data_IF_164782610663
#
_entry.id   IF_164782610663
#
_cell.length_a   1.000
_cell.length_b   1.000
_cell.length_c   1.000
_cell.angle_alpha   90.00
_cell.angle_beta   90.00
_cell.angle_gamma   90.00
#
_symmetry.space_group_name_H-M   'P 1'
#
loop_
_entity.id
_entity.type
_entity.pdbx_description
1 polymer ?
#
# COMPACT_ATOMS: atom_id res chain seq x y z
N UNK A 1 -1.68 -14.44 -9.20
CA UNK A 1 -1.78 -12.86 -8.30
C UNK A 1 -1.77 -13.08 -7.26
N UNK A 2 -0.50 -12.56 -6.62
CA UNK A 2 -0.40 -13.06 -4.87
C UNK A 2 -1.90 -12.53 -4.04
N UNK A 3 -2.50 -13.30 -2.76
CA UNK A 3 -3.73 -13.00 -2.67
C UNK A 3 -3.42 -12.09 -1.87
N UNK A 4 -3.82 -10.87 -1.58
CA UNK A 4 -4.17 -9.46 -0.89
C UNK A 4 -4.61 -9.96 0.28
N UNK A 5 -3.12 -9.14 1.33
CA UNK A 5 -3.09 -9.38 2.73
C UNK A 5 -4.55 -9.33 3.11
N UNK A 6 -4.83 -9.62 4.46
CA UNK A 6 -6.29 -9.05 5.37
C UNK A 6 -5.97 -7.58 6.00
N UNK A 7 -6.62 -6.94 5.58
CA UNK A 7 -6.60 -5.76 6.42
C UNK A 7 -7.72 -4.80 7.29
N UNK A 8 -7.63 -4.33 7.92
CA UNK A 8 -8.66 -3.78 8.92
C UNK A 8 -9.17 -2.69 7.65
N UNK A 9 -11.24 -2.20 7.98
CA UNK A 9 -11.59 -0.96 7.75
C UNK A 9 -10.96 -0.22 8.82
N UNK A 10 -11.19 1.13 8.21
CA UNK A 10 -10.81 2.21 8.85
C UNK A 10 -11.62 2.55 10.39
N UNK A 11 -13.20 2.05 9.86
CA UNK A 11 -13.96 2.18 11.12
C UNK A 11 -13.17 0.64 12.23
N UNK A 12 -13.45 -0.49 11.72
CA UNK A 12 -12.47 -1.60 12.35
C UNK A 12 -11.41 -1.13 13.19
N UNK A 13 -10.73 -0.75 12.71
CA UNK A 13 -9.06 0.00 13.17
C UNK A 13 -9.35 1.21 14.25
N UNK A 14 -10.29 2.17 14.21
CA UNK A 14 -10.43 3.06 15.24
C UNK A 14 -11.29 2.75 16.66
N UNK A 15 -12.57 2.18 16.21
CA UNK A 15 -13.47 2.33 17.19
C UNK A 15 -13.28 0.60 17.67
N UNK A 16 -13.00 -0.68 17.05
CA UNK A 16 -12.92 -2.30 17.87
C UNK A 16 -11.78 -2.06 18.14
N UNK A 17 -10.66 -1.79 17.46
CA UNK A 17 -9.41 -1.85 17.94
C UNK A 17 -8.67 -1.01 19.04
N UNK A 18 -9.50 0.43 18.71
CA UNK A 18 -9.03 1.89 19.41
C UNK A 18 -7.35 1.57 19.08
N UNK A 19 -7.06 1.55 17.49
CA UNK A 19 -5.82 2.31 17.51
C UNK A 19 -5.63 3.18 16.79
N UNK A 20 -4.80 3.78 16.66
CA UNK A 20 -4.90 5.20 15.86
C UNK A 20 -4.53 5.11 14.60
N UNK A 21 -4.85 5.62 13.27
CA UNK A 21 -4.72 5.84 11.97
C UNK A 21 -3.22 6.00 11.83
N UNK A 22 -2.19 5.29 11.30
CA UNK A 22 -1.10 5.29 10.83
C UNK A 22 -1.05 6.22 9.66
N UNK A 23 0.25 6.80 9.25
CA UNK A 23 0.35 7.15 7.91
C UNK A 23 0.12 6.29 6.63
N UNK A 24 0.26 6.77 5.57
CA UNK A 24 0.25 6.25 4.52
C UNK A 24 1.15 5.24 4.24
N UNK A 25 2.34 5.54 4.62
CA UNK A 25 3.72 4.92 4.63
C UNK A 25 3.69 3.93 5.21
N UNK A 26 2.79 3.46 6.14
CA UNK A 26 2.31 2.30 7.26
C UNK A 26 1.32 1.64 7.19
N UNK A 27 1.27 0.50 6.08
CA UNK A 27 0.14 0.07 5.56
C UNK A 27 -1.07 -0.54 6.90
N UNK A 28 -2.00 -0.86 6.60
CA UNK A 28 -3.21 -1.35 7.57
C UNK A 28 -3.00 -2.89 7.91
N UNK A 29 -2.66 -3.59 7.06
CA UNK A 29 -2.25 -4.98 7.06
C UNK A 29 -1.16 -5.49 7.69
N UNK A 30 0.08 -4.23 7.78
CA UNK A 30 0.93 -4.33 8.40
C UNK A 30 1.47 -3.52 9.80
N UNK A 31 0.09 -3.69 10.48
CA UNK A 31 0.11 -3.10 11.68
C UNK A 31 0.06 -4.16 12.80
N UNK A 32 0.89 -4.25 13.86
CA UNK A 32 1.35 -5.04 14.85
C UNK A 32 0.27 -5.67 16.20
N UNK A 33 -0.93 -5.92 15.07
CA UNK A 33 -1.88 -6.61 16.27
C UNK A 33 -2.40 -8.17 15.89
N UNK A 34 -2.73 -8.48 17.09
CA UNK A 34 -2.50 -9.96 17.07
C UNK A 34 -3.89 -10.32 16.26
N UNK A 35 -4.93 -9.60 16.44
CA UNK A 35 -6.49 -9.89 14.88
C UNK A 35 -5.60 -9.51 13.78
N UNK A 36 -5.02 -8.56 13.51
CA UNK A 36 -4.71 -8.03 12.11
C UNK A 36 -3.82 -9.14 11.45
N UNK A 37 -2.69 -9.41 12.10
CA UNK A 37 -1.90 -10.73 11.91
C UNK A 37 -2.48 -12.17 11.85
N UNK A 38 -3.42 -12.46 12.55
CA UNK A 38 -3.91 -13.91 12.65
C UNK A 38 -5.16 -13.65 11.26
N UNK A 39 -5.83 -12.51 11.09
CA UNK A 39 -6.82 -12.23 9.62
C UNK A 39 -5.33 -12.31 8.66
N UNK A 40 -4.70 -11.80 8.52
CA UNK A 40 -3.41 -12.07 7.28
C UNK A 40 -3.12 -13.20 7.00
N UNK A 41 -2.81 -14.04 8.51
CA UNK A 41 -2.35 -15.39 8.44
C UNK A 41 -3.56 -16.36 7.49
N UNK A 42 -4.46 -15.96 7.82
CA UNK A 42 -5.91 -17.11 7.95
C UNK A 42 -6.31 -17.09 6.29
N UNK A 43 -6.26 -15.72 5.41
CA UNK A 43 -6.54 -15.33 4.01
C UNK A 43 -5.50 -15.34 3.42
N UNK A 44 -4.10 -15.69 3.77
CA UNK A 44 -2.88 -15.71 2.83
C UNK A 44 -3.17 -16.93 1.62
N UNK A 45 -3.70 -18.34 2.41
CA UNK A 45 -3.86 -19.01 1.75
C UNK A 45 -5.39 -19.22 1.03
N UNK A 46 -5.90 -19.10 -0.01
CA UNK A 46 -7.01 -19.28 -0.19
C UNK A 46 -7.94 -20.64 -0.08
N UNK A 47 -7.12 -22.09 0.04
CA UNK A 47 -7.41 -23.34 0.13
C UNK A 47 -7.32 -23.32 1.62
N UNK A 48 -7.24 -22.70 2.60
CA UNK A 48 -7.30 -22.60 3.99
C UNK A 48 -8.74 -22.73 4.39
N UNK A 49 -9.76 -23.35 5.05
CA UNK A 49 -11.13 -23.71 5.19
C UNK A 49 -11.70 -22.78 5.67
N UNK A 50 -12.53 -21.77 5.54
CA UNK A 50 -13.11 -20.59 6.83
C UNK A 50 -14.40 -20.57 7.01
N UNK A 51 -14.26 -20.35 8.39
CA UNK A 51 -15.64 -21.20 9.44
C UNK A 51 -16.34 -19.54 9.25
N UNK A 52 -17.83 -19.66 8.51
CA UNK A 52 -18.42 -18.24 8.46
C UNK A 52 -19.61 -18.19 9.97
N UNK A 53 -19.91 -17.11 10.21
CA UNK A 53 -20.62 -16.03 10.93
C UNK A 53 -22.23 -16.69 10.34
N UNK A 54 -22.85 -17.95 10.70
CA UNK A 54 -24.05 -18.34 10.11
C UNK A 54 -25.03 -17.44 11.11
N UNK A 55 -24.83 -16.52 11.47
CA UNK A 55 -26.00 -15.73 12.28
C UNK A 55 -26.32 -14.23 11.77
N UNK A 56 -25.25 -14.19 10.72
CA UNK A 56 -24.94 -12.93 9.56
C UNK A 56 -25.72 -13.77 8.19
N UNK A 57 -26.72 -12.60 7.43
CA UNK A 57 -27.41 -13.41 6.59
C UNK A 57 -27.58 -12.60 5.16
N UNK A 58 -27.22 -11.01 5.66
CA UNK A 58 -26.97 -10.21 4.72
C UNK A 58 -25.59 -9.89 3.45
N UNK A 59 -24.62 -10.59 4.43
CA UNK A 59 -23.84 -10.54 3.86
C UNK A 59 -22.56 -12.21 4.34
N UNK A 60 -21.62 -12.64 3.30
CA UNK A 60 -21.03 -13.57 4.15
C UNK A 60 -19.79 -13.16 4.91
N UNK A 61 -19.47 -13.37 6.03
CA UNK A 61 -18.56 -12.93 7.29
C UNK A 61 -18.12 -14.66 7.86
N UNK A 62 -16.94 -14.19 7.79
CA UNK A 62 -16.32 -15.33 8.13
C UNK A 62 -15.08 -15.05 9.65
N UNK A 63 -15.64 -16.43 10.07
CA UNK A 63 -14.56 -15.77 11.84
C UNK A 63 -13.18 -16.07 11.49
N UNK A 64 -12.24 -15.07 12.63
CA UNK A 64 -11.25 -15.07 13.09
C UNK A 64 -11.21 -15.14 14.51
N UNK A 65 -9.85 -15.82 15.03
CA UNK A 65 -9.78 -16.25 16.18
C UNK A 65 -8.38 -16.11 16.90
N UNK A 66 -8.14 -15.39 17.64
CA UNK A 66 -6.54 -15.65 17.85
C UNK A 66 -7.08 -14.82 19.74
N UNK A 67 -6.53 -16.03 20.53
CA UNK A 67 -6.39 -15.72 22.09
C UNK A 67 -7.80 -15.25 22.57
N UNK A 68 -7.46 -14.10 23.02
CA UNK A 68 -9.03 -13.40 23.63
C UNK A 68 -9.89 -12.78 22.28
N UNK A 69 -9.30 -12.12 21.07
CA UNK A 69 -9.58 -11.73 19.68
C UNK A 69 -10.32 -12.48 19.06
N UNK A 70 -11.98 -12.00 18.61
CA UNK A 70 -12.58 -11.63 17.81
C UNK A 70 -12.62 -11.22 16.75
N UNK A 71 -12.74 -11.45 15.72
CA UNK A 71 -13.59 -10.65 14.54
C UNK A 71 -14.24 -11.36 13.48
N UNK A 72 -14.66 -10.47 12.28
CA UNK A 72 -15.52 -10.97 11.16
C UNK A 72 -14.73 -10.47 9.97
N UNK A 73 -14.28 -11.58 9.21
CA UNK A 73 -13.80 -11.14 7.83
C UNK A 73 -14.84 -10.60 6.50
N UNK A 74 -14.45 -9.90 5.99
CA UNK A 74 -15.43 -10.24 4.80
C UNK A 74 -14.87 -9.88 3.60
N UNK A 75 -14.79 -10.48 2.29
CA UNK A 75 -13.86 -10.41 1.20
C UNK A 75 -15.05 -10.16 -0.12
N UNK A 76 -14.23 -9.17 -1.22
CA UNK A 76 -14.50 -8.30 -2.29
C UNK A 76 -13.52 -8.52 -3.08
N UNK A 77 -13.74 -9.51 -4.60
CA UNK A 77 -12.59 -9.41 -5.65
C UNK A 77 -11.29 -10.19 -4.93
N UNK A 78 -11.53 -10.88 -3.86
CA UNK A 78 -10.16 -11.33 -3.63
C UNK A 78 -9.39 -10.62 -2.14
N UNK A 79 -9.83 -9.43 -1.86
CA UNK A 79 -9.33 -8.63 -0.79
C UNK A 79 -9.80 -8.74 0.39
N UNK A 80 -9.24 -9.71 1.11
CA UNK A 80 -10.09 -9.74 2.68
C UNK A 80 -10.02 -8.70 3.59
N UNK A 81 -11.30 -7.98 4.21
CA UNK A 81 -11.27 -6.71 4.78
C UNK A 81 -12.32 -7.11 6.25
N UNK A 82 -11.20 -6.99 7.62
CA UNK A 82 -11.44 -7.00 8.74
C UNK A 82 -12.33 -6.05 9.10
N UNK A 83 -14.35 -6.43 8.88
CA UNK A 83 -14.54 -5.37 9.29
C UNK A 83 -15.38 -5.12 10.61
N UNK A 84 -15.02 -6.23 11.49
CA UNK A 84 -15.43 -6.24 12.89
C UNK A 84 -14.68 -6.59 13.39
N UNK A 85 -14.44 -5.99 15.29
CA UNK A 85 -12.86 -6.80 16.11
C UNK A 85 -13.26 -6.79 17.50
N UNK A 86 -13.19 -7.48 18.15
CA UNK A 86 -13.63 -7.11 19.57
C UNK A 86 -13.06 -8.35 20.63
N UNK A 87 -13.06 -8.22 21.81
CA UNK A 87 -12.63 -9.33 23.02
C UNK A 87 -13.14 -9.94 23.18
N UNK A 88 -13.40 -11.46 23.30
CA UNK A 88 -13.89 -12.10 24.29
C UNK A 88 -13.50 -11.89 25.71
N UNK A 89 -14.47 -11.41 26.81
CA UNK A 89 -14.86 -11.25 28.40
C UNK A 89 -14.63 -12.37 29.10
N UNK A 90 -13.53 -12.48 29.87
CA UNK A 90 -13.56 -13.70 30.98
C UNK A 90 -15.11 -13.63 32.04
N UNK A 91 -15.72 -14.86 31.54
CA UNK A 91 -16.71 -14.84 32.79
C UNK A 91 -18.01 -14.38 32.13
N UNK A 92 -18.13 -13.27 30.94
CA UNK A 92 -19.09 -13.30 29.73
C UNK A 92 -20.01 -14.02 29.64
N UNK A 93 -21.25 -14.05 29.62
CA UNK A 93 -22.25 -15.10 28.96
C UNK A 93 -22.29 -14.01 26.81
N UNK A 94 -21.58 -13.04 26.95
CA UNK A 94 -21.07 -12.33 25.71
C UNK A 94 -20.50 -12.81 24.86
N UNK A 95 -20.90 -13.48 24.11
CA UNK A 95 -20.30 -13.84 23.05
C UNK A 95 -19.77 -13.11 21.57
N UNK A 96 -18.48 -12.30 21.28
CA UNK A 96 -18.89 -11.60 20.23
C UNK A 96 -19.30 -11.67 18.89
N UNK A 97 -19.85 -12.99 18.95
CA UNK A 97 -20.73 -13.28 17.71
C UNK A 97 -21.88 -13.07 17.69
N UNK A 98 -22.49 -13.32 19.04
CA UNK A 98 -23.88 -12.92 19.32
C UNK A 98 -24.30 -11.19 19.54
N UNK A 99 -23.21 -10.90 20.25
CA UNK A 99 -22.99 -9.05 19.96
C UNK A 99 -23.39 -8.88 19.03
N UNK A 100 -22.05 -9.20 17.89
CA UNK A 100 -22.23 -8.87 16.42
C UNK A 100 -23.76 -9.02 15.97
N UNK A 101 -24.48 -10.35 15.95
CA UNK A 101 -25.15 -10.49 15.29
C UNK A 101 -26.97 -9.68 15.75
N UNK A 102 -26.50 -9.13 17.40
CA UNK A 102 -27.93 -8.30 17.75
C UNK A 102 -27.38 -6.63 16.98
N UNK A 103 -26.13 -6.39 17.15
CA UNK A 103 -25.73 -4.82 16.59
C UNK A 103 -26.25 -4.94 14.81
N UNK A 104 -26.04 -5.97 14.42
CA UNK A 104 -26.46 -6.39 12.57
C UNK A 104 -28.11 -5.90 12.62
N UNK A 105 -28.81 -7.12 13.45
CA UNK A 105 -30.25 -6.99 13.66
C UNK A 105 -30.59 -5.88 14.11
N UNK A 106 -29.96 -4.72 14.73
CA UNK A 106 -30.45 -2.94 15.69
C UNK A 106 -30.31 -2.54 14.19
N UNK A 107 -29.25 -2.86 13.39
CA UNK A 107 -28.84 -1.96 12.29
C UNK A 107 -29.87 -2.25 11.29
N UNK A 108 -30.11 -3.36 11.15
CA UNK A 108 -31.47 -3.47 10.13
C UNK A 108 -32.88 -3.35 10.73
N UNK A 109 -33.32 -3.51 11.60
CA UNK A 109 -34.21 -1.84 12.25
C UNK A 109 -34.29 -0.50 11.83
N UNK A 110 -33.03 -0.11 12.17
CA UNK A 110 -32.88 1.36 12.02
C UNK A 110 -33.10 1.47 10.07
N UNK A 111 -32.39 0.40 9.50
CA UNK A 111 -32.31 0.98 7.95
C UNK A 111 -34.15 0.16 7.18
N UNK A 112 -34.73 -0.56 7.73
CA UNK A 112 -36.42 -0.91 7.61
C UNK A 112 -37.14 0.83 7.64
N UNK A 113 -36.74 1.24 9.36
CA UNK A 113 -37.53 2.29 9.49
C UNK A 113 -37.05 3.88 8.73
N UNK A 114 -36.38 3.68 7.82
CA UNK A 114 -35.40 5.19 7.08
C UNK A 114 -35.97 4.81 5.51
N UNK A 115 -36.24 3.25 5.34
CA UNK A 115 -35.57 2.92 3.74
C UNK A 115 -37.14 2.25 2.89
N UNK A 116 -37.53 2.58 1.98
CA UNK A 116 -38.61 1.74 1.29
C UNK A 116 -38.23 1.29 0.01
N UNK A 117 -38.09 -0.13 -0.17
CA UNK A 117 -38.67 -1.19 0.35
C UNK A 117 -37.65 -1.62 1.59
N UNK A 118 -37.85 -2.46 2.41
CA UNK A 118 -38.02 -2.95 3.66
C UNK A 118 -36.62 -4.04 3.02
N UNK A 119 -35.47 -4.48 3.83
CA UNK A 119 -34.63 -5.58 3.65
C UNK A 119 -35.55 -7.21 3.87
N UNK A 120 -35.29 -8.16 3.63
CA UNK A 120 -35.42 -9.24 3.53
C UNK A 120 -34.41 -10.04 4.35
N UNK A 121 -33.48 -9.73 4.49
CA UNK A 121 -32.55 -10.19 5.33
C UNK A 121 -33.10 -9.93 6.99
N UNK A 122 -32.48 -10.92 8.09
CA UNK A 122 -32.66 -10.77 9.45
C UNK A 122 -31.62 -9.67 10.21
N UNK A 123 -30.20 -9.63 9.32
CA UNK A 123 -29.06 -8.65 9.55
C UNK A 123 -28.95 -7.71 8.75
N UNK A 124 -27.98 -6.80 9.12
CA UNK A 124 -27.84 -5.47 8.15
C UNK A 124 -26.20 -5.27 8.75
N UNK A 125 -25.28 -5.39 8.20
CA UNK A 125 -23.66 -5.18 8.49
C UNK A 125 -23.32 -4.12 7.48
N UNK A 126 -23.85 -4.07 6.41
CA UNK A 126 -23.54 -2.72 5.44
C UNK A 126 -22.86 -1.47 5.57
N UNK A 127 -23.23 -0.96 7.21
CA UNK A 127 -22.27 -0.20 7.61
C UNK A 127 -20.70 -0.27 8.28
N UNK A 128 -20.43 -2.14 7.93
CA UNK A 128 -19.21 -2.46 9.02
C UNK A 128 -18.38 -2.62 7.72
N UNK A 129 -18.86 -2.68 6.33
CA UNK A 129 -18.03 -3.12 5.38
C UNK A 129 -17.11 -1.81 4.85
N UNK A 130 -16.20 -1.93 4.47
CA UNK A 130 -15.57 -0.94 3.55
C UNK A 130 -16.01 0.22 2.80
N UNK A 131 -15.47 1.46 2.74
CA UNK A 131 -16.34 2.53 2.40
C UNK A 131 -15.17 3.43 1.58
N UNK A 132 -15.80 4.36 0.78
CA UNK A 132 -14.74 4.73 -0.59
C UNK A 132 -13.94 5.67 0.81
N UNK A 133 -13.64 5.97 2.10
CA UNK A 133 -12.60 6.24 2.25
C UNK A 133 -11.44 5.23 2.86
N UNK A 134 -12.03 3.80 2.80
CA UNK A 134 -11.28 2.69 2.67
C UNK A 134 -10.66 2.28 1.60
N UNK A 135 -10.92 2.60 0.52
CA UNK A 135 -10.82 2.73 -0.65
C UNK A 135 -9.70 3.52 -1.29
N UNK A 136 -9.70 4.36 -0.47
CA UNK A 136 -8.92 5.93 -1.00
C UNK A 136 -7.83 5.67 0.17
N UNK A 137 -7.81 4.90 1.43
CA UNK A 137 -6.74 4.49 2.07
C UNK A 137 -6.04 3.87 1.19
N UNK A 138 -6.68 2.09 0.46
CA UNK A 138 -5.89 1.31 0.52
C UNK A 138 -5.16 1.41 -1.27
N UNK A 139 -6.07 2.11 -1.88
CA UNK A 139 -4.62 2.90 -3.11
C UNK A 139 -3.82 4.20 -2.56
N UNK A 140 -3.83 4.98 -2.01
CA UNK A 140 -2.55 5.60 -1.33
C UNK A 140 -1.90 4.24 -0.67
N UNK A 141 -1.89 3.49 -0.15
CA UNK A 141 -0.77 2.47 0.80
C UNK A 141 -0.22 1.74 -0.44
N UNK A 142 -0.92 1.43 -1.67
CA UNK A 142 -0.15 0.50 -2.35
C UNK A 142 0.52 1.47 -3.63
N UNK A 143 0.53 2.72 -3.47
CA UNK A 143 1.21 4.04 -4.04
C UNK A 143 2.52 3.61 -3.08
N UNK A 144 2.79 3.92 -1.96
CA UNK A 144 3.34 4.45 -1.36
C UNK A 144 4.36 2.61 -0.95
N UNK A 145 3.56 1.76 -0.82
CA UNK A 145 4.49 0.92 -0.94
C UNK A 145 5.05 0.68 -2.31
N UNK A 146 5.00 0.85 -3.69
CA UNK A 146 5.47 1.14 -4.92
C UNK A 146 6.55 1.62 -4.86
N UNK A 147 6.18 3.15 -4.17
CA UNK A 147 7.48 3.94 -3.67
C UNK A 147 8.37 3.33 -3.25
N UNK A 148 8.40 2.93 -1.42
CA UNK A 148 9.27 2.31 -0.54
C UNK A 148 10.00 0.78 -1.50
N UNK A 149 9.30 0.53 -2.44
CA UNK A 149 9.90 -1.28 -3.33
C UNK A 149 10.83 -0.21 -4.70
N UNK A 150 10.89 0.95 -5.01
CA UNK A 150 10.88 1.61 -6.35
C UNK A 150 12.29 2.51 -5.63
N UNK A 151 12.45 3.37 -4.47
CA UNK A 151 13.27 4.27 -3.75
C UNK A 151 14.24 3.34 -3.30
N UNK A 152 14.87 2.22 -2.78
CA UNK A 152 16.14 1.36 -3.09
C UNK A 152 16.81 1.13 -4.45
N UNK A 153 15.95 0.78 -5.26
CA UNK A 153 16.43 0.26 -7.03
C UNK A 153 16.98 1.36 -7.01
N UNK A 154 15.72 3.17 -7.41
CA UNK A 154 16.89 4.04 -7.81
C UNK A 154 17.91 4.56 -6.86
N UNK A 155 18.28 4.50 -5.65
CA UNK A 155 19.59 4.55 -4.81
C UNK A 155 20.70 3.84 -5.84
N UNK A 156 20.54 2.34 -5.16
CA UNK A 156 20.91 1.56 -6.32
C UNK A 156 21.79 2.04 -7.38
N UNK A 157 20.85 2.04 -8.51
CA UNK A 157 21.12 2.68 -9.75
C UNK A 157 21.96 3.68 -9.82
N UNK A 158 21.90 5.02 -8.71
CA UNK A 158 22.67 6.22 -8.55
C UNK A 158 24.15 5.54 -7.83
N UNK A 159 24.23 5.11 -6.89
CA UNK A 159 25.22 5.01 -6.51
C UNK A 159 26.33 3.79 -7.21
N UNK A 160 25.73 2.86 -8.05
CA UNK A 160 26.65 2.16 -8.68
C UNK A 160 27.00 3.03 -10.24
N UNK A 161 26.12 4.12 -10.24
CA UNK A 161 26.81 5.25 -11.45
C UNK A 161 28.04 5.94 -11.16
N UNK A 162 27.67 6.66 -9.29
CA UNK A 162 28.80 7.61 -8.81
C UNK A 162 30.39 6.48 -8.64
N UNK A 163 30.31 5.45 -8.59
CA UNK A 163 31.36 4.25 -8.52
C UNK A 163 32.07 4.42 -9.79
N UNK A 164 31.39 4.05 -10.88
CA UNK A 164 31.96 3.70 -12.05
C UNK A 164 32.10 5.07 -13.05
N UNK A 165 31.53 5.49 -13.05
CA UNK A 165 31.07 6.44 -13.66
C UNK A 165 30.03 6.40 -14.92
N UNK A 166 29.62 5.00 -15.12
CA UNK A 166 28.83 4.22 -16.07
C UNK A 166 27.93 4.65 -15.82
N UNK A 167 26.50 4.49 -16.76
CA UNK A 167 25.27 4.57 -17.07
C UNK A 167 25.08 2.97 -16.45
N UNK A 168 24.20 2.77 -15.73
CA UNK A 168 23.06 1.80 -14.94
C UNK A 168 21.97 1.93 -15.17
N UNK A 169 21.01 0.26 -15.21
CA UNK A 169 20.19 0.60 -15.55
C UNK A 169 19.55 -0.89 -15.48
N UNK A 170 18.06 -0.91 -14.83
CA UNK A 170 17.13 -1.81 -14.73
C UNK A 170 16.10 -2.14 -15.71
N UNK A 171 15.06 -2.98 -15.69
CA UNK A 171 14.10 -3.31 -16.41
C UNK A 171 13.21 -2.83 -14.97
N UNK A 172 11.76 -2.34 -15.52
CA UNK A 172 10.48 -2.71 -14.68
C UNK A 172 9.27 -2.39 -15.80
N UNK A 173 8.62 -3.60 -14.81
CA UNK A 173 7.27 -4.14 -15.71
C UNK A 173 6.80 -3.22 -17.21
N UNK A 174 8.15 -3.37 -18.07
CA UNK A 174 7.83 -3.45 -18.97
C UNK A 174 8.64 -2.22 -19.92
N UNK A 175 9.49 -0.88 -18.84
CA UNK A 175 9.68 -0.37 -19.12
C UNK A 175 11.42 0.21 -18.77
N UNK A 176 12.60 0.07 -19.25
CA UNK A 176 13.62 0.27 -18.93
C UNK A 176 13.70 2.03 -17.95
N UNK A 177 14.68 2.01 -16.65
CA UNK A 177 14.83 3.17 -16.32
C UNK A 177 16.87 3.05 -16.13
N UNK A 178 17.64 4.14 -16.54
CA UNK A 178 18.84 4.17 -16.65
C UNK A 178 19.29 5.40 -15.86
N UNK A 179 20.05 5.23 -15.17
CA UNK A 179 20.83 6.23 -14.28
C UNK A 179 22.31 6.61 -14.68
N UNK A 180 22.86 7.80 -15.06
CA UNK A 180 24.08 8.34 -15.02
C UNK A 180 23.97 9.21 -14.20
N UNK A 181 25.33 9.51 -13.60
CA UNK A 181 25.88 10.66 -13.06
C UNK A 181 27.17 10.38 -13.39
N UNK A 182 27.28 11.55 -13.26
CA UNK A 182 28.97 12.07 -14.16
C UNK A 182 28.79 13.54 -13.24
N UNK A 183 30.84 13.39 -12.48
CA UNK A 183 31.50 14.94 -12.49
C UNK A 183 31.77 15.16 -13.43
N UNK A 184 31.54 16.32 -13.26
CA UNK A 184 32.24 17.56 -14.52
C UNK A 184 33.78 18.23 -13.78
N UNK A 185 34.86 18.65 -14.06
CA UNK A 185 35.72 18.85 -13.99
C UNK A 185 35.60 19.88 -13.25
N UNK A 186 34.90 20.83 -13.33
CA UNK A 186 34.46 21.95 -12.77
C UNK A 186 33.74 21.63 -11.06
N UNK A 187 33.71 20.48 -10.70
CA UNK A 187 33.01 20.28 -9.31
C UNK A 187 31.73 20.51 -9.35
N UNK A 188 30.77 20.43 -10.68
CA UNK A 188 29.26 20.02 -10.59
C UNK A 188 29.13 18.65 -10.70
N UNK A 189 28.30 17.96 -10.26
CA UNK A 189 28.11 16.76 -10.10
C UNK A 189 26.58 16.42 -11.02
N UNK A 190 26.73 16.52 -12.01
CA UNK A 190 25.07 15.93 -12.80
C UNK A 190 24.69 14.54 -12.54
N UNK A 191 23.23 14.43 -12.77
CA UNK A 191 22.51 13.16 -12.87
C UNK A 191 21.87 13.38 -13.82
N UNK A 192 21.54 12.29 -14.54
CA UNK A 192 20.37 12.40 -15.95
C UNK A 192 20.14 11.09 -15.71
N UNK A 193 18.42 10.84 -15.96
CA UNK A 193 17.47 9.77 -15.96
C UNK A 193 17.08 9.53 -17.12
N UNK A 194 16.91 8.52 -17.74
CA UNK A 194 16.33 8.18 -18.48
C UNK A 194 15.14 6.95 -18.35
N UNK A 195 14.09 7.00 -19.02
CA UNK A 195 12.76 6.11 -18.94
C UNK A 195 12.56 5.48 -20.48
N UNK A 196 12.57 4.25 -20.70
CA UNK A 196 12.35 3.73 -22.03
C UNK A 196 11.09 3.04 -21.76
N UNK A 197 9.96 3.63 -23.17
CA UNK A 197 8.94 3.07 -23.17
C UNK A 197 7.85 3.69 -22.02
N UNK A 198 6.63 3.17 -22.46
CA UNK A 198 5.45 3.81 -21.68
C UNK A 198 5.25 3.99 -20.32
N UNK A 199 5.82 5.04 -19.79
CA UNK A 199 5.45 5.39 -18.44
C UNK A 199 4.58 6.26 -18.14
N UNK A 200 3.37 6.12 -16.93
CA UNK A 200 2.45 7.37 -16.88
C UNK A 200 3.56 8.68 -16.08
N UNK A 201 3.42 9.99 -16.39
CA UNK A 201 3.77 11.23 -16.00
C UNK A 201 4.11 11.01 -14.83
N UNK A 202 3.23 10.66 -13.69
CA UNK A 202 3.34 10.15 -12.41
C UNK A 202 4.59 9.39 -11.83
N UNK A 203 4.76 8.71 -12.83
CA UNK A 203 5.71 7.58 -12.14
C UNK A 203 7.12 8.15 -12.90
N UNK A 204 7.34 8.80 -13.37
CA UNK A 204 8.20 9.48 -14.06
C UNK A 204 8.61 10.74 -12.83
N UNK A 205 7.33 11.62 -12.79
CA UNK A 205 7.76 12.30 -11.57
C UNK A 205 8.41 11.69 -9.90
N UNK A 206 7.55 10.44 -9.71
CA UNK A 206 8.48 10.22 -8.70
C UNK A 206 9.23 9.35 -8.48
N UNK A 207 9.87 8.64 -9.77
CA UNK A 207 11.30 8.20 -9.91
C UNK A 207 12.32 9.72 -10.08
N UNK A 208 12.08 10.58 -10.80
CA UNK A 208 12.99 11.69 -10.52
C UNK A 208 13.04 12.33 -9.01
N UNK A 209 12.24 12.30 -8.21
CA UNK A 209 12.23 12.88 -7.30
C UNK A 209 12.77 11.98 -6.47
N UNK A 210 13.20 10.73 -6.32
CA UNK A 210 13.85 9.52 -5.83
C UNK A 210 14.87 10.08 -5.42
N UNK A 211 15.71 10.61 -6.77
CA UNK A 211 17.03 10.23 -6.95
C UNK A 211 17.96 11.96 -6.04
N UNK A 212 18.72 11.11 -4.61
CA UNK A 212 19.39 12.09 -3.61
C UNK A 212 20.33 13.06 -4.20
N UNK A 213 19.65 14.67 -3.18
CA UNK A 213 20.60 15.59 -3.74
C UNK A 213 20.22 16.27 -5.07
N UNK A 214 19.28 16.73 -5.55
CA UNK A 214 18.76 17.21 -6.54
C UNK A 214 17.56 17.97 -6.15
N UNK A 215 17.24 18.96 -6.25
CA UNK A 215 16.68 20.23 -6.13
C UNK A 215 15.08 19.18 -7.58
N UNK A 216 14.01 19.58 -6.81
CA UNK A 216 12.74 18.85 -7.35
C UNK A 216 12.14 19.49 -8.63
N UNK A 217 12.40 20.98 -8.30
CA UNK A 217 12.07 21.85 -9.66
C UNK A 217 13.43 22.26 -10.72
N UNK A 218 14.12 21.56 -10.34
CA UNK A 218 15.22 21.91 -11.47
C UNK A 218 15.84 20.90 -12.35
N UNK A 219 14.72 19.80 -12.48
CA UNK A 219 14.91 18.64 -13.11
C UNK A 219 13.93 19.58 -15.05
N UNK A 220 15.58 19.37 -15.56
CA UNK A 220 15.21 19.91 -17.11
C UNK A 220 15.51 18.24 -17.99
N UNK A 221 14.15 18.59 -19.17
CA UNK A 221 13.56 17.61 -19.84
C UNK A 221 15.00 17.96 -21.17
N UNK A 222 16.24 16.92 -21.14
CA UNK A 222 17.00 17.28 -21.92
C UNK A 222 16.73 16.07 -23.36
N UNK A 223 17.18 16.69 -24.79
CA UNK A 223 17.06 15.84 -26.21
C UNK A 223 17.84 15.00 -26.26
N UNK A 224 18.71 14.72 -25.34
CA UNK A 224 20.43 13.88 -25.69
C UNK A 224 21.25 13.72 -24.61
N UNK A 225 21.65 12.19 -24.43
CA UNK A 225 22.48 12.25 -23.51
C UNK A 225 24.34 12.16 -24.03
N UNK A 226 24.91 12.53 -23.53
CA UNK A 226 26.67 12.70 -23.89
C UNK A 226 26.58 11.28 -24.69
N UNK A 227 27.38 11.74 -25.44
CA UNK A 227 28.07 10.01 -26.33
C UNK A 227 27.24 9.22 -26.82
N UNK A 228 25.84 9.58 -26.93
CA UNK A 228 25.14 8.47 -27.69
C UNK A 228 23.58 9.62 -28.45
N UNK A 229 22.94 8.75 -29.62
CA UNK A 229 21.26 9.22 -29.77
C UNK A 229 20.17 8.63 -28.90
N UNK A 230 19.22 9.44 -28.76
CA UNK A 230 18.25 9.00 -28.06
C UNK A 230 17.59 7.54 -28.91
N UNK A 231 17.02 7.04 -27.92
CA UNK A 231 16.07 5.87 -28.51
C UNK A 231 14.83 6.17 -28.89
N UNK A 232 14.01 5.04 -29.42
CA UNK A 232 12.51 5.55 -29.56
C UNK A 232 11.96 5.54 -28.21
N UNK A 233 10.81 6.47 -27.61
CA UNK A 233 10.24 6.73 -26.28
C UNK A 233 11.03 6.78 -25.34
N UNK A 234 12.19 7.30 -25.48
CA UNK A 234 12.85 7.50 -24.53
C UNK A 234 12.94 8.91 -24.03
N UNK A 235 12.70 9.02 -22.66
CA UNK A 235 12.10 10.56 -22.08
C UNK A 235 13.51 10.43 -21.17
N UNK A 236 14.26 11.97 -21.11
CA UNK A 236 15.53 11.96 -20.85
C UNK A 236 15.67 13.52 -19.39
N UNK A 237 16.00 13.23 -18.45
CA UNK A 237 16.11 14.17 -17.40
C UNK A 237 17.30 14.76 -16.80
N UNK A 238 17.57 15.60 -16.68
CA UNK A 238 19.17 15.93 -15.66
C UNK A 238 18.47 17.07 -15.15
N UNK A 239 19.67 16.78 -13.95
CA UNK A 239 19.66 18.14 -12.72
C UNK A 239 21.00 17.77 -11.88
N UNK A 240 21.68 19.50 -11.39
CA UNK A 240 22.34 18.76 -10.50
C UNK A 240 22.09 18.29 -9.34
N UNK A 241 23.34 17.78 -8.88
CA UNK A 241 23.66 16.71 -8.01
C UNK A 241 24.24 17.54 -6.51
N UNK A 242 24.02 17.42 -5.33
CA UNK A 242 24.78 17.43 -4.67
C UNK A 242 25.59 17.06 -4.13
N UNK A 243 26.95 17.61 -4.05
CA UNK A 243 27.97 16.40 -4.09
C UNK A 243 28.45 16.22 -2.64
N UNK A 244 27.12 16.65 -1.34
CA UNK A 244 27.59 16.13 -0.29
C UNK A 244 26.88 15.16 -0.19
N UNK A 245 25.51 15.05 -0.60
CA UNK A 245 24.42 14.15 -0.57
C UNK A 245 24.70 12.92 -0.97
N UNK A 246 26.17 13.14 -2.79
CA UNK A 246 26.50 12.07 -3.52
C UNK A 246 27.06 11.16 -2.69
N UNK A 247 28.37 12.06 -1.85
CA UNK A 247 29.10 11.29 -0.80
C UNK A 247 28.59 10.39 -0.06
N UNK A 248 27.56 11.05 0.51
CA UNK A 248 26.85 10.56 1.48
C UNK A 248 26.12 8.87 1.63
N UNK A 249 25.80 8.83 -0.13
CA UNK A 249 25.50 7.99 -0.73
C UNK A 249 26.12 6.69 -1.01
N UNK A 250 27.49 7.09 -1.33
CA UNK A 250 28.71 6.16 -1.45
C UNK A 250 29.08 5.68 0.33
N UNK A 251 29.12 6.25 0.99
CA UNK A 251 29.08 5.70 2.75
C UNK A 251 28.00 4.89 3.03
N UNK A 252 26.90 4.57 2.58
CA UNK A 252 25.79 3.60 3.04
C UNK A 252 26.44 2.23 2.64
N UNK A 253 26.40 1.47 3.57
CA UNK A 253 26.58 0.21 3.10
C UNK A 253 25.78 -0.47 2.44
N UNK A 254 25.45 -1.69 1.33
CA UNK A 254 24.31 -2.07 0.90
C UNK A 254 23.58 -2.93 2.14
#
# INVERSE_FOLDING_TARGET
MAAESARPTLRCLREDLGLALPPVNRPLDEIDHPLIRKAAERFADPDTPQERIRAIDDQVLFKVKVQRWRGAVWVEADLPWLVAGGQREDGSPDDFYAALESSATAARARYNDEHAPPLTTSTYTGHLLPGREDDLRFRAEDAARAERRLRPIVHDLVRASLLDGHEHAVMLDGAALGIHVQADSGHETYVAIRIIGSVPKRLAATIVSMVPGCEPGAWMSDYAMPERPMAPEEQIWSNLMDPTEAAKLLDTDP
#
